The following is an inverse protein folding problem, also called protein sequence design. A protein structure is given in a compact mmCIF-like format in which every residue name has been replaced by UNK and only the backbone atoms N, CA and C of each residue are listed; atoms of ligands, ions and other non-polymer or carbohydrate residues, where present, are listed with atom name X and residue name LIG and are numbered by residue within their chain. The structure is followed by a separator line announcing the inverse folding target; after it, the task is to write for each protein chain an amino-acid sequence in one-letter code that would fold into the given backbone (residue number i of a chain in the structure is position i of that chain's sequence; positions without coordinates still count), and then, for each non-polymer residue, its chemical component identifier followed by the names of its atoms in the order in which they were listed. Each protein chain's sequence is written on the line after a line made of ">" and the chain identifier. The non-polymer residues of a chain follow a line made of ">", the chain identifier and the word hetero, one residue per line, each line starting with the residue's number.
data_IF_407815151432
#
_entry.id   IF_407815151432
#
_cell.length_a   1.000
_cell.length_b   1.000
_cell.length_c   1.000
_cell.angle_alpha   90.00
_cell.angle_beta   90.00
_cell.angle_gamma   90.00
#
_symmetry.space_group_name_H-M   'P 1'
#
loop_
_entity.id
_entity.type
_entity.pdbx_description
1 polymer ?
#
# COMPACT_ATOMS: atom_id res chain seq x y z
N UNK A 1 0.06 -1.28 -28.12
CA UNK A 1 0.46 -2.23 -27.26
C UNK A 1 0.06 -1.93 -25.52
N UNK A 2 -0.87 -2.26 -25.02
CA UNK A 2 -1.50 -2.13 -23.68
C UNK A 2 -0.07 -2.60 -22.63
N UNK A 3 -0.43 -1.48 -21.44
CA UNK A 3 0.69 -1.60 -20.24
C UNK A 3 0.55 -3.33 -19.63
N UNK A 4 -0.93 -3.97 -19.88
CA UNK A 4 -0.91 -4.88 -19.38
C UNK A 4 -0.22 -6.24 -19.69
N UNK A 5 -0.24 -5.95 -21.40
CA UNK A 5 0.59 -7.07 -22.26
C UNK A 5 2.48 -7.11 -21.66
N UNK A 6 3.13 -6.24 -21.45
CA UNK A 6 3.95 -5.95 -20.54
C UNK A 6 4.56 -6.10 -19.51
N UNK A 7 3.27 -6.06 -18.76
CA UNK A 7 3.52 -6.22 -17.13
C UNK A 7 3.41 -7.92 -17.29
N UNK A 8 2.40 -8.80 -18.16
CA UNK A 8 2.87 -10.37 -18.25
C UNK A 8 3.48 -10.21 -18.63
N UNK A 9 4.44 -9.99 -19.68
CA UNK A 9 5.47 -10.78 -20.15
C UNK A 9 6.52 -10.76 -19.48
N UNK A 10 6.98 -9.81 -17.94
CA UNK A 10 7.92 -9.29 -17.58
C UNK A 10 8.10 -10.19 -16.06
N UNK A 11 6.38 -11.12 -15.76
CA UNK A 11 6.35 -11.85 -14.91
C UNK A 11 6.78 -13.14 -15.53
N UNK A 12 6.74 -13.67 -16.64
CA UNK A 12 6.92 -14.70 -17.33
C UNK A 12 8.40 -14.92 -17.75
N UNK A 13 9.38 -13.62 -17.70
CA UNK A 13 10.83 -13.42 -17.87
C UNK A 13 10.67 -13.35 -16.13
N UNK A 14 10.55 -13.35 -15.04
CA UNK A 14 10.79 -13.51 -13.64
C UNK A 14 10.91 -14.62 -13.34
N UNK A 15 9.67 -15.89 -13.86
CA UNK A 15 9.78 -17.45 -13.93
C UNK A 15 10.87 -18.05 -14.58
N UNK A 16 10.85 -17.56 -15.86
CA UNK A 16 12.19 -18.42 -16.57
C UNK A 16 13.84 -18.24 -16.01
N UNK A 17 13.78 -16.79 -15.68
CA UNK A 17 15.19 -16.02 -15.26
C UNK A 17 15.60 -16.09 -14.00
N UNK A 18 15.29 -17.04 -13.54
CA UNK A 18 16.31 -17.76 -12.16
C UNK A 18 15.57 -16.76 -11.14
N UNK A 19 14.72 -15.97 -11.12
CA UNK A 19 14.22 -15.11 -10.01
C UNK A 19 14.60 -14.05 -9.35
N UNK A 20 15.75 -13.62 -9.94
CA UNK A 20 16.72 -12.39 -9.95
C UNK A 20 15.89 -11.42 -8.93
N UNK A 21 14.80 -11.05 -9.56
CA UNK A 21 14.49 -9.69 -8.89
C UNK A 21 12.93 -10.22 -8.59
N UNK A 22 12.13 -9.87 -8.08
CA UNK A 22 10.83 -10.47 -6.96
C UNK A 22 10.14 -9.16 -7.90
N UNK A 23 8.79 -9.73 -8.63
CA UNK A 23 7.79 -8.73 -9.31
C UNK A 23 7.21 -7.47 -8.22
N UNK A 24 7.46 -7.62 -7.28
CA UNK A 24 7.08 -6.04 -6.30
C UNK A 24 7.72 -5.08 -5.96
N UNK A 25 8.98 -5.31 -6.95
CA UNK A 25 10.41 -4.20 -6.89
C UNK A 25 10.06 -3.85 -8.42
N UNK A 26 9.20 -4.37 -9.14
CA UNK A 26 8.64 -3.87 -10.42
C UNK A 26 7.82 -2.95 -10.55
N UNK A 27 7.38 -2.82 -9.64
CA UNK A 27 5.52 -2.02 -9.30
C UNK A 27 6.23 -0.61 -8.71
N UNK A 28 6.22 0.61 -9.54
CA UNK A 28 6.40 1.78 -9.79
C UNK A 28 5.15 2.52 -8.88
N UNK A 29 5.28 3.15 -7.71
CA UNK A 29 4.53 3.29 -6.52
C UNK A 29 5.05 3.89 -5.38
N UNK A 30 4.37 4.40 -4.35
CA UNK A 30 5.09 4.54 -2.97
C UNK A 30 5.12 3.54 -2.53
N UNK A 31 6.56 3.82 -1.84
CA UNK A 31 6.94 2.33 -1.29
C UNK A 31 6.44 1.78 0.06
N UNK A 32 5.58 2.50 0.67
CA UNK A 32 4.64 1.78 1.43
C UNK A 32 3.43 1.08 0.90
N UNK A 33 3.46 1.08 0.10
CA UNK A 33 2.43 0.50 -0.85
C UNK A 33 2.77 -0.57 -1.66
N UNK A 34 3.89 -0.58 -2.41
CA UNK A 34 4.76 -1.53 -3.28
C UNK A 34 4.76 -3.20 -2.45
N UNK A 35 3.78 -4.20 -3.42
CA UNK A 35 3.18 -5.45 -3.21
C UNK A 35 3.41 -5.76 -1.86
N UNK A 36 2.70 -4.91 -1.29
CA UNK A 36 1.70 -4.86 -0.01
C UNK A 36 0.02 -4.54 -0.40
N UNK A 37 -0.71 -5.24 0.15
CA UNK A 37 -2.82 -5.06 -0.15
C UNK A 37 -3.30 -4.98 1.67
N UNK A 38 -3.73 -4.20 1.78
CA UNK A 38 -4.85 -3.69 2.84
C UNK A 38 -5.85 -2.69 3.13
N UNK A 39 -6.37 -2.43 3.75
CA UNK A 39 -7.42 -1.88 3.84
C UNK A 39 -7.22 -0.74 4.25
N UNK A 40 -7.67 0.85 4.45
CA UNK A 40 -7.59 2.35 4.09
C UNK A 40 -6.83 1.92 6.01
N UNK A 41 -7.69 1.59 6.85
CA UNK A 41 -6.69 1.89 8.24
C UNK A 41 -5.57 0.97 8.27
N UNK A 42 -5.15 -0.16 7.61
CA UNK A 42 -4.09 -0.31 7.73
C UNK A 42 -2.82 0.23 6.58
N UNK A 43 -3.29 0.50 5.46
CA UNK A 43 -2.66 2.11 5.06
C UNK A 43 -2.32 2.84 5.36
N UNK A 44 -3.28 3.47 6.16
CA UNK A 44 -2.87 4.69 6.77
C UNK A 44 -1.73 4.19 8.38
N UNK A 45 -2.06 3.31 8.76
CA UNK A 45 -0.88 2.74 10.35
C UNK A 45 0.06 2.96 8.97
N UNK A 46 0.55 1.91 7.90
CA UNK A 46 1.97 1.71 7.26
C UNK A 46 2.46 2.72 6.72
N UNK A 47 1.51 3.96 6.02
CA UNK A 47 2.15 5.37 5.84
C UNK A 47 2.51 6.04 6.70
N UNK A 48 1.99 6.07 8.26
CA UNK A 48 2.26 6.66 9.87
C UNK A 48 4.00 5.77 10.31
N UNK A 49 4.02 4.67 9.82
CA UNK A 49 5.07 4.00 10.46
C UNK A 49 6.30 4.52 9.21
N UNK A 50 5.88 4.34 8.20
CA UNK A 50 7.09 4.32 7.09
C UNK A 50 7.61 5.84 7.03
N UNK A 51 7.11 6.79 6.93
CA UNK A 51 6.91 8.11 6.00
C UNK A 51 6.41 9.50 7.44
N UNK A 52 5.94 8.70 8.59
CA UNK A 52 5.08 10.01 9.53
C UNK A 52 6.38 10.99 9.64
N UNK A 53 7.69 10.25 10.09
CA UNK A 53 8.94 11.19 10.33
C UNK A 53 9.02 12.92 9.34
N UNK A 54 9.22 11.88 8.17
CA UNK A 54 9.35 13.07 6.88
C UNK A 54 7.86 13.81 6.25
N UNK A 55 7.16 13.53 6.82
CA UNK A 55 5.40 14.36 6.96
C UNK A 55 5.42 15.77 7.17
N UNK A 56 4.88 16.48 6.83
CA UNK A 56 4.37 17.90 7.42
C UNK A 56 3.34 17.66 8.09
N UNK A 57 3.48 18.17 9.21
CA UNK A 57 2.71 18.75 10.12
C UNK A 57 1.22 18.57 10.12
N UNK A 58 0.72 19.16 9.16
CA UNK A 58 -0.66 19.17 9.32
C UNK A 58 -1.58 17.84 8.46
N UNK A 59 -0.54 17.90 7.21
CA UNK A 59 -0.45 15.90 6.98
C UNK A 59 -0.49 14.85 7.87
N UNK A 60 0.43 14.63 8.39
CA UNK A 60 0.67 13.93 10.27
C UNK A 60 -0.73 14.14 10.59
N UNK A 61 -0.70 15.09 11.27
CA UNK A 61 -2.12 15.55 11.89
C UNK A 61 -3.48 14.96 11.08
N UNK A 62 -3.97 15.35 10.58
CA UNK A 62 -5.24 15.15 9.44
C UNK A 62 -5.03 13.48 9.20
N UNK A 63 -3.91 12.67 9.03
CA UNK A 63 -3.35 11.43 8.91
C UNK A 63 -3.88 10.72 10.80
N UNK A 64 -3.14 10.93 11.25
CA UNK A 64 -3.76 11.07 13.26
C UNK A 64 -5.51 11.04 13.34
N UNK A 65 -6.05 12.30 12.53
CA UNK A 65 -7.26 11.88 12.70
C UNK A 65 -8.34 10.51 11.92
N UNK A 66 -7.62 11.32 10.29
CA UNK A 66 -8.31 9.83 9.58
C UNK A 66 -8.04 8.52 10.62
N UNK A 67 -6.71 7.83 11.17
CA UNK A 67 -6.83 6.73 11.72
C UNK A 67 -7.59 6.43 13.04
N UNK A 68 -7.77 7.54 13.95
CA UNK A 68 -8.56 7.86 14.85
C UNK A 68 -10.37 7.35 14.11
N UNK A 69 -10.47 8.25 12.77
CA UNK A 69 -12.43 7.92 12.57
C UNK A 69 -12.36 6.41 11.99
N UNK A 70 -11.16 5.93 11.33
CA UNK A 70 -11.41 4.50 11.11
C UNK A 70 -11.20 3.70 11.91
N UNK A 71 -10.54 3.81 12.81
CA UNK A 71 -10.67 2.69 14.06
C UNK A 71 -11.84 2.43 14.21
N UNK A 72 -12.19 3.71 14.71
CA UNK A 72 -13.95 3.85 15.39
C UNK A 72 -15.02 3.34 14.51
N UNK A 73 -14.91 3.70 13.57
CA UNK A 73 -15.95 3.52 12.38
C UNK A 73 -15.97 1.01 12.26
N UNK A 74 -14.35 1.06 12.12
CA UNK A 74 -14.76 -0.20 12.11
C UNK A 74 -14.77 -1.23 13.18
N UNK A 75 -14.66 -0.61 13.90
CA UNK A 75 -14.23 -1.42 15.68
C UNK A 75 -15.63 -0.92 16.47
N UNK A 76 -16.95 0.12 16.17
CA UNK A 76 -17.96 0.19 16.83
C UNK A 76 -18.77 0.10 15.59
N UNK A 77 -18.72 0.23 14.28
CA UNK A 77 -19.88 0.17 13.51
C UNK A 77 -19.89 -0.64 12.79
N UNK A 78 -20.75 -1.52 12.23
CA UNK A 78 -20.96 -3.21 11.33
C UNK A 78 -22.36 -3.41 11.48
N UNK A 79 -22.78 -3.64 10.41
CA UNK A 79 -24.28 -4.04 10.06
C UNK A 79 -24.40 -5.38 10.56
N UNK A 80 -22.80 -6.21 9.63
CA UNK A 80 -22.69 -7.35 9.84
C UNK A 80 -21.62 -7.79 11.76
N UNK A 81 -22.31 -8.17 12.64
CA UNK A 81 -21.72 -7.95 14.03
C UNK A 81 -22.24 -8.57 14.57
#
# INVERSE_FOLDING_TARGET
>A
MSKVFLGNLYLLFGVWGNFEKHPKQLIKGPIWLRGWKGNELQRCIRKKKMVGNRMFFDDLHNLNKRIRYLYKHFNRHGKYR
#
